data_IF_055912854517
#
_entry.id   IF_055912854517
#
_cell.length_a   1.000
_cell.length_b   1.000
_cell.length_c   1.000
_cell.angle_alpha   90.00
_cell.angle_beta   90.00
_cell.angle_gamma   90.00
#
_symmetry.space_group_name_H-M   'P 1'
#
loop_
_entity.id
_entity.type
_entity.pdbx_description
1 polymer ?
#
# COMPACT_ATOMS: atom_id res chain seq x y z
N UNK A 1 13.30 3.13 1.14
CA UNK A 1 14.21 2.21 0.69
C UNK A 1 13.52 1.67 -0.18
N UNK A 2 13.13 1.67 -1.72
CA UNK A 2 12.28 1.16 -2.41
C UNK A 2 11.91 0.00 -3.05
N UNK A 3 12.22 -0.80 -1.95
CA UNK A 3 11.95 -2.54 -2.02
C UNK A 3 11.23 -3.10 -2.97
N UNK A 4 9.65 -2.25 -2.03
CA UNK A 4 8.11 -2.69 -2.07
C UNK A 4 7.83 -2.57 -3.86
N UNK A 5 8.80 -1.36 -4.53
CA UNK A 5 8.34 -1.01 -5.93
C UNK A 5 7.95 -2.46 -6.52
N UNK A 6 8.98 -3.78 -6.95
CA UNK A 6 8.92 -4.57 -7.64
C UNK A 6 7.92 -5.74 -7.25
N UNK A 7 7.62 -5.49 -5.82
CA UNK A 7 6.22 -6.38 -5.34
C UNK A 7 4.85 -5.12 -5.88
N UNK A 8 5.08 -4.67 -5.54
CA UNK A 8 3.87 -3.78 -5.87
C UNK A 8 3.39 -3.71 -7.32
N UNK A 9 4.26 -3.42 -8.92
CA UNK A 9 4.23 -3.64 -9.75
C UNK A 9 3.95 -4.87 -10.41
N UNK A 10 3.55 -5.95 -9.16
CA UNK A 10 3.90 -7.50 -9.77
C UNK A 10 2.22 -8.05 -9.15
N UNK A 11 2.22 -7.22 -7.87
CA UNK A 11 0.93 -7.37 -7.49
C UNK A 11 -0.53 -7.21 -8.41
N UNK A 12 -1.70 -8.04 -8.14
CA UNK A 12 -2.73 -7.89 -9.28
C UNK A 12 -3.58 -6.91 -8.25
N UNK A 13 -2.87 -6.09 -7.23
CA UNK A 13 -3.57 -4.96 -6.73
C UNK A 13 -2.34 -4.67 -5.45
N UNK A 14 -1.95 -3.67 -5.98
CA UNK A 14 -0.70 -2.79 -4.98
C UNK A 14 -1.08 -1.93 -4.18
N UNK A 15 -0.77 -2.23 -3.08
CA UNK A 15 -1.48 -0.91 -2.16
C UNK A 15 -0.22 -0.55 -1.43
N UNK A 16 0.04 0.93 -1.39
CA UNK A 16 1.34 1.61 -0.11
C UNK A 16 0.39 2.55 0.63
N UNK A 17 1.46 1.85 2.17
CA UNK A 17 0.82 3.19 3.14
C UNK A 17 0.73 4.77 3.01
N UNK A 18 0.20 5.51 3.31
CA UNK A 18 0.12 6.83 3.16
C UNK A 18 1.26 7.50 3.55
N UNK A 19 2.26 7.11 4.17
CA UNK A 19 3.79 7.81 4.59
C UNK A 19 4.83 6.63 3.68
N UNK A 20 4.53 5.68 2.95
CA UNK A 20 5.55 5.17 2.08
C UNK A 20 6.47 6.22 1.30
N UNK A 21 7.22 5.56 0.55
CA UNK A 21 8.33 6.07 -0.08
C UNK A 21 7.74 6.79 -1.66
N UNK A 22 8.19 8.10 -1.82
CA UNK A 22 7.52 8.33 -3.07
C UNK A 22 7.75 7.27 -4.00
N UNK A 23 8.65 7.01 -4.77
CA UNK A 23 8.40 5.52 -5.49
C UNK A 23 7.73 4.16 -5.23
N UNK A 24 7.43 4.12 -4.05
CA UNK A 24 6.34 3.06 -3.89
C UNK A 24 4.79 3.33 -3.91
N UNK A 25 4.55 4.95 -4.02
CA UNK A 25 3.21 5.93 -4.08
C UNK A 25 3.27 5.91 -5.21
N UNK A 26 4.09 5.83 -5.98
CA UNK A 26 3.92 6.22 -7.53
C UNK A 26 3.53 5.39 -8.50
N UNK A 27 3.91 3.74 -8.07
CA UNK A 27 3.62 2.72 -8.46
C UNK A 27 2.13 1.63 -7.89
N UNK A 28 1.57 2.29 -6.54
CA UNK A 28 0.53 1.44 -6.02
C UNK A 28 -0.54 1.91 -6.95
N UNK A 29 -1.41 0.78 -6.94
CA UNK A 29 -2.93 1.07 -7.51
C UNK A 29 -3.57 1.78 -6.67
N UNK A 30 -3.55 1.35 -5.25
CA UNK A 30 -4.33 2.47 -4.18
C UNK A 30 -2.95 2.99 -3.14
N UNK A 31 -3.44 4.03 -2.33
CA UNK A 31 -2.75 4.63 -1.22
C UNK A 31 -3.68 4.28 0.01
N UNK A 32 -3.50 3.84 1.12
CA UNK A 32 -4.39 3.48 2.31
C UNK A 32 -3.60 4.56 3.26
N UNK A 33 -4.10 4.67 4.23
CA UNK A 33 -3.48 5.22 5.92
C UNK A 33 -2.25 5.42 5.61
N UNK A 34 -1.51 6.04 6.63
CA UNK A 34 -0.34 5.81 7.50
C UNK A 34 -0.28 4.42 7.96
N UNK A 35 1.22 3.79 8.26
CA UNK A 35 0.95 2.41 8.97
C UNK A 35 1.05 2.91 10.93
N UNK A 36 1.14 4.26 11.33
CA UNK A 36 0.44 4.70 12.41
C UNK A 36 -0.92 4.97 12.43
N UNK A 37 -1.86 4.27 11.43
CA UNK A 37 -3.15 4.54 11.37
C UNK A 37 -3.37 3.64 11.37
N UNK A 38 -3.77 2.21 11.01
CA UNK A 38 -3.89 1.07 10.88
C UNK A 38 -3.98 1.05 9.20
N UNK A 39 -3.58 1.58 8.37
CA UNK A 39 -3.79 1.37 6.46
C UNK A 39 -3.76 0.13 6.62
N UNK A 40 -2.65 -0.64 6.74
CA UNK A 40 -3.26 -2.30 6.23
C UNK A 40 -4.88 -3.20 7.24
N UNK A 41 -5.21 -2.54 8.11
CA UNK A 41 -6.74 -3.24 8.50
C UNK A 41 -7.55 -2.33 7.90
N UNK A 42 -7.83 -1.19 7.27
CA UNK A 42 -8.54 -0.62 6.79
C UNK A 42 -8.40 -1.28 5.43
N UNK A 43 -7.78 -1.47 4.69
CA UNK A 43 -7.81 -2.29 3.68
C UNK A 43 -8.46 -4.19 3.65
N UNK A 44 -7.89 -4.33 4.64
CA UNK A 44 -8.41 -5.86 4.67
C UNK A 44 -9.70 -5.91 5.08
N UNK A 45 -10.35 -5.04 6.15
CA UNK A 45 -11.58 -5.05 6.64
C UNK A 45 -13.02 -4.66 5.57
N UNK A 46 -12.18 -3.81 4.27
CA UNK A 46 -13.32 -3.71 3.19
C UNK A 46 -13.38 -5.22 2.03
N UNK A 47 -12.70 -6.02 2.27
CA UNK A 47 -12.69 -7.21 1.72
C UNK A 47 -12.80 -8.37 2.23
N UNK A 48 -12.72 -8.67 3.70
CA UNK A 48 -13.30 -9.79 4.95
C UNK A 48 -13.86 -9.95 5.92
N UNK A 49 -15.07 -8.22 5.91
CA UNK A 49 -15.92 -7.81 6.87
C UNK A 49 -16.87 -9.10 6.62
#
# INVERSE_FOLDING_TARGET
MPNDVPMLLRAGLGVAMGNAHPDALAVADEVTAPNSEDGVARVLERWWS
#
